data_IF_424096149715
#
_entry.id   IF_424096149715
#
_cell.length_a   1.000
_cell.length_b   1.000
_cell.length_c   1.000
_cell.angle_alpha   90.00
_cell.angle_beta   90.00
_cell.angle_gamma   90.00
#
_symmetry.space_group_name_H-M   'P 1'
#
loop_
_entity.id
_entity.type
_entity.pdbx_description
1 polymer ?
#
# COMPACT_ATOMS: atom_id res chain seq x y z
N UNK A 1 16.07 21.59 9.71
CA UNK A 1 16.50 20.72 8.92
C UNK A 1 16.30 19.11 9.06
N UNK A 2 17.24 18.71 10.18
CA UNK A 2 16.65 17.13 10.85
C UNK A 2 15.55 17.18 11.36
N UNK A 3 14.84 17.90 11.82
CA UNK A 3 13.23 17.28 12.24
C UNK A 3 12.72 16.99 11.48
N UNK A 4 13.13 17.83 10.09
CA UNK A 4 11.92 17.29 8.62
C UNK A 4 12.74 15.79 8.10
N UNK A 5 13.69 15.55 8.31
CA UNK A 5 14.50 14.17 7.28
C UNK A 5 14.33 13.65 9.00
N UNK A 6 14.19 13.67 9.82
CA UNK A 6 13.78 12.84 10.93
C UNK A 6 12.37 12.26 10.83
N UNK A 7 11.62 12.78 10.39
CA UNK A 7 10.14 12.57 9.67
C UNK A 7 9.13 12.20 10.80
N UNK A 8 9.52 12.37 12.00
CA UNK A 8 8.77 11.64 13.34
C UNK A 8 7.31 11.76 13.46
N UNK A 9 6.65 10.84 12.82
CA UNK A 9 5.07 10.74 12.91
C UNK A 9 4.43 9.74 14.07
N UNK A 10 3.16 10.38 14.39
CA UNK A 10 2.82 9.56 15.95
C UNK A 10 1.16 9.35 15.02
N UNK A 11 0.74 8.05 15.35
CA UNK A 11 -0.28 7.70 14.53
C UNK A 11 -1.03 5.94 15.18
N UNK A 12 -1.67 5.23 14.84
CA UNK A 12 -1.85 3.95 15.37
C UNK A 12 -2.17 3.19 14.25
N UNK A 13 -1.69 2.09 14.65
CA UNK A 13 -1.46 1.10 13.70
C UNK A 13 -2.65 0.02 13.96
N UNK A 14 -3.41 -0.90 12.91
CA UNK A 14 -4.17 -1.91 12.92
C UNK A 14 -4.19 -3.49 11.97
N UNK A 15 -4.52 -4.43 12.34
CA UNK A 15 -4.59 -5.44 11.74
C UNK A 15 -5.86 -5.20 10.61
N UNK A 16 -5.54 -5.44 9.14
CA UNK A 16 -6.64 -5.87 8.31
C UNK A 16 -6.62 -7.36 8.09
N UNK A 17 -7.52 -8.30 8.26
CA UNK A 17 -7.77 -9.31 7.65
C UNK A 17 -7.73 -9.93 6.44
N UNK A 18 -7.40 -10.89 5.96
CA UNK A 18 -7.96 -10.80 4.07
C UNK A 18 -9.51 -11.77 4.76
N UNK A 19 -9.96 -11.47 3.84
CA UNK A 19 -11.91 -11.77 3.56
C UNK A 19 -11.31 -13.57 4.08
N UNK A 20 -11.16 -14.00 2.65
CA UNK A 20 -10.88 -14.93 2.41
C UNK A 20 -9.93 -16.44 3.62
N UNK A 21 -9.36 -15.73 4.03
CA UNK A 21 -8.27 -16.27 4.75
C UNK A 21 -7.51 -15.70 6.01
N UNK A 22 -8.53 -16.08 7.07
CA UNK A 22 -8.18 -14.84 8.99
C UNK A 22 -6.75 -15.20 8.87
N UNK A 23 -5.76 -16.07 8.23
CA UNK A 23 -4.53 -16.48 8.77
C UNK A 23 -3.83 -15.51 8.24
N UNK A 24 -3.93 -14.46 7.34
CA UNK A 24 -3.44 -13.81 6.44
C UNK A 24 -3.98 -12.26 6.56
N UNK A 25 -2.93 -11.45 7.59
CA UNK A 25 -3.00 -9.82 7.33
C UNK A 25 -2.47 -9.03 6.94
N UNK A 26 -2.81 -7.63 6.65
CA UNK A 26 -1.50 -6.51 6.30
C UNK A 26 -2.07 -5.58 7.75
N UNK A 27 -0.53 -4.81 8.07
CA UNK A 27 -1.09 -4.26 8.94
C UNK A 27 -0.76 -2.66 8.37
N UNK A 28 -2.07 -2.01 9.17
CA UNK A 28 -2.12 -0.85 8.43
C UNK A 28 -1.91 0.52 9.65
N UNK A 29 -0.53 1.62 8.77
CA UNK A 29 -0.73 3.01 9.77
C UNK A 29 -1.40 4.03 9.22
N UNK A 30 -2.25 4.62 10.53
CA UNK A 30 -2.19 5.69 9.83
C UNK A 30 -2.18 6.46 11.43
N UNK A 31 -2.68 8.31 10.96
CA UNK A 31 -2.71 9.16 11.71
C UNK A 31 -3.86 9.69 12.09
N UNK A 32 -5.42 9.02 11.03
CA UNK A 32 -6.55 9.84 10.94
C UNK A 32 -7.16 8.33 11.38
N UNK A 33 -7.30 7.88 12.64
CA UNK A 33 -8.10 6.64 13.25
C UNK A 33 -9.26 6.69 13.18
N UNK A 34 -9.65 8.04 13.48
CA UNK A 34 -11.49 8.39 13.22
C UNK A 34 -11.93 8.52 11.97
N UNK A 35 -11.38 7.86 10.71
CA UNK A 35 -11.65 8.02 9.42
C UNK A 35 -11.82 6.45 8.86
N UNK A 36 -11.46 5.49 9.55
CA UNK A 36 -11.23 3.83 9.91
C UNK A 36 -12.45 3.43 9.50
N UNK A 37 -13.69 4.01 9.86
CA UNK A 37 -14.91 3.69 9.82
C UNK A 37 -15.40 4.11 8.03
N UNK A 38 -14.91 5.17 7.21
CA UNK A 38 -15.25 5.41 6.17
C UNK A 38 -14.36 4.95 5.20
N UNK A 39 -13.39 3.85 5.49
CA UNK A 39 -12.41 3.43 4.53
C UNK A 39 -13.42 2.48 3.76
N UNK A 40 -13.39 2.94 2.14
CA UNK A 40 -13.65 2.13 1.15
C UNK A 40 -12.99 1.08 0.37
N UNK A 41 -11.66 1.09 0.81
CA UNK A 41 -10.63 0.23 0.08
C UNK A 41 -9.26 0.78 0.99
N UNK A 42 -8.28 -0.87 0.93
CA UNK A 42 -6.81 -0.31 1.07
C UNK A 42 -5.74 -0.11 -0.11
N UNK A 43 -4.77 0.38 -0.05
CA UNK A 43 -3.72 0.12 -1.29
C UNK A 43 -2.46 -0.43 -0.40
N UNK A 44 -2.06 -1.75 -1.67
CA UNK A 44 -0.40 -2.26 -0.67
C UNK A 44 0.42 -1.57 -1.74
N UNK A 45 1.54 -1.53 -1.51
CA UNK A 45 2.59 -0.97 -2.25
C UNK A 45 3.05 -2.33 -3.11
N UNK A 46 3.66 -1.95 -4.02
CA UNK A 46 4.21 -3.07 -5.33
C UNK A 46 5.03 -3.80 -4.77
N UNK A 47 5.62 -3.29 -3.95
CA UNK A 47 7.01 -3.99 -3.46
C UNK A 47 6.84 -4.47 -1.97
N UNK A 48 5.40 -4.32 -1.36
CA UNK A 48 5.45 -5.24 -0.30
C UNK A 48 5.06 -6.54 -0.09
N UNK A 49 5.98 -7.13 0.62
CA UNK A 49 6.60 -8.37 1.00
C UNK A 49 5.29 -9.39 0.77
N UNK A 50 4.23 -9.23 1.36
CA UNK A 50 3.11 -10.36 1.20
C UNK A 50 2.45 -9.59 -0.37
N UNK A 51 2.24 -9.03 -1.06
CA UNK A 51 1.55 -8.64 -2.25
C UNK A 51 1.10 -9.53 -3.01
N UNK A 52 1.68 -10.63 -3.63
CA UNK A 52 1.54 -11.77 -4.48
C UNK A 52 0.18 -12.68 -3.41
N UNK A 53 -0.13 -12.60 -2.52
CA UNK A 53 -1.03 -13.37 -1.63
C UNK A 53 -2.12 -12.79 -1.55
N UNK A 54 -2.56 -11.70 -2.07
CA UNK A 54 -3.63 -10.49 -1.92
C UNK A 54 -4.37 -10.62 -3.92
N UNK A 55 -3.21 -10.90 -4.65
CA UNK A 55 -3.46 -11.08 -5.78
C UNK A 55 -4.86 -12.12 -6.43
N UNK A 56 -5.73 -12.04 -6.86
CA UNK A 56 -6.73 -12.91 -7.42
C UNK A 56 -6.18 -13.62 -8.59
N UNK A 57 -6.30 -15.13 -8.73
CA UNK A 57 -5.94 -16.06 -9.58
C UNK A 57 -6.44 -14.77 -11.24
N UNK A 58 -7.57 -14.40 -11.67
CA UNK A 58 -7.59 -14.18 -12.53
C UNK A 58 -7.12 -12.45 -12.71
N UNK A 59 -6.58 -12.16 -12.37
CA UNK A 59 -5.82 -10.76 -12.43
C UNK A 59 -4.32 -10.76 -12.02
N UNK A 60 -4.28 -12.45 -11.63
CA UNK A 60 -2.56 -12.29 -11.49
C UNK A 60 -1.48 -11.52 -12.74
N UNK A 61 -1.79 -11.95 -13.99
CA UNK A 61 -1.19 -11.27 -15.04
C UNK A 61 -1.21 -9.81 -15.19
N UNK A 62 -2.13 -9.11 -15.32
CA UNK A 62 -2.30 -7.88 -14.69
C UNK A 62 -1.40 -6.90 -13.36
N UNK A 63 -1.72 -7.72 -12.70
CA UNK A 63 -1.00 -7.44 -11.59
C UNK A 63 0.74 -7.64 -11.59
N UNK A 64 0.94 -8.55 -11.81
CA UNK A 64 2.59 -8.65 -12.33
C UNK A 64 3.08 -8.06 -13.24
N UNK A 65 2.54 -7.62 -14.21
CA UNK A 65 2.60 -6.45 -15.14
C UNK A 65 3.31 -5.30 -14.66
N UNK A 66 1.96 -5.06 -13.68
CA UNK A 66 1.63 -3.55 -13.07
C UNK A 66 3.00 -3.53 -12.05
N UNK A 67 3.58 -4.39 -11.51
CA UNK A 67 4.42 -4.49 -10.16
C UNK A 67 5.59 -4.18 -10.66
N UNK A 68 6.28 -4.97 -11.85
CA UNK A 68 7.02 -5.14 -12.56
C UNK A 68 7.63 -3.53 -13.20
N UNK A 69 6.21 -3.03 -14.11
CA UNK A 69 6.77 -1.64 -14.40
C UNK A 69 6.70 -0.44 -13.18
N UNK A 70 6.14 -0.69 -12.29
CA UNK A 70 6.11 -0.01 -10.65
C UNK A 70 7.54 0.60 -10.02
N UNK A 71 8.21 -0.56 -10.08
CA UNK A 71 9.87 -1.33 -9.48
C UNK A 71 10.96 -0.51 -10.58
N UNK A 72 10.72 -0.62 -11.58
CA UNK A 72 11.07 0.17 -12.89
C UNK A 72 11.46 1.91 -12.74
N UNK A 73 10.23 2.20 -11.85
CA UNK A 73 10.15 3.79 -11.77
C UNK A 73 10.96 4.16 -10.81
N UNK A 74 11.70 5.27 -11.03
CA UNK A 74 12.23 5.94 -10.23
C UNK A 74 11.51 6.50 -8.82
N UNK A 75 12.22 7.03 -7.50
CA UNK A 75 11.11 7.17 -6.77
C UNK A 75 10.73 8.83 -6.92
N UNK A 76 11.61 9.19 -7.79
CA UNK A 76 10.84 10.79 -8.21
C UNK A 76 9.68 10.95 -9.39
N UNK A 77 10.17 9.92 -10.32
CA UNK A 77 8.58 9.53 -11.23
C UNK A 77 7.22 8.98 -10.69
N UNK A 78 7.86 8.56 -9.22
CA UNK A 78 6.42 8.07 -8.35
C UNK A 78 5.93 9.28 -7.60
N UNK A 79 6.43 10.27 -7.03
CA UNK A 79 6.28 11.12 -6.77
C UNK A 79 5.86 12.93 -7.51
N UNK A 80 5.95 12.55 -8.77
CA UNK A 80 5.31 13.62 -9.74
C UNK A 80 4.24 13.52 -9.57
N UNK A 81 3.49 14.78 -9.27
CA UNK A 81 1.83 14.86 -9.15
C UNK A 81 0.91 14.64 -10.74
N UNK A 82 1.70 14.54 -11.98
CA UNK A 82 1.45 14.48 -12.92
C UNK A 82 1.36 13.31 -13.86
N UNK A 83 0.68 12.21 -13.11
CA UNK A 83 0.81 10.97 -13.54
C UNK A 83 -0.51 10.07 -12.66
N UNK A 84 -1.06 9.93 -13.70
CA UNK A 84 -2.67 9.19 -12.95
C UNK A 84 -2.03 7.91 -12.21
N UNK A 85 -2.36 7.99 -11.28
CA UNK A 85 -2.25 6.72 -10.08
C UNK A 85 -3.43 5.58 -10.61
N UNK A 86 -3.28 4.83 -11.41
CA UNK A 86 -3.86 3.65 -11.67
C UNK A 86 -3.21 2.49 -11.24
#
# INVERSE_FOLDING_TARGET
MQKNWIGKSKGCEFEMKKSDDKSKSISVYTTRIDTVFGMTYAVLAPDHHHVSEFISPKQKDSCLKYIDNANKKSDQDRTQDDKEKT
#
